data_IF_714285834395
#
_entry.id   IF_714285834395
#
_cell.length_a   1.000
_cell.length_b   1.000
_cell.length_c   1.000
_cell.angle_alpha   90.00
_cell.angle_beta   90.00
_cell.angle_gamma   90.00
#
_symmetry.space_group_name_H-M   'P 1'
#
loop_
_entity.id
_entity.type
_entity.pdbx_description
1 polymer ?
#
# COMPACT_ATOMS: atom_id res chain seq x y z
N UNK A 1 -27.45 -43.37 -52.25
CA UNK A 1 -27.00 -41.64 -52.00
C UNK A 1 -26.95 -41.58 -50.91
N UNK A 2 -25.62 -41.73 -50.00
CA UNK A 2 -25.75 -41.97 -48.30
C UNK A 2 -24.87 -40.01 -48.13
N UNK A 3 -26.00 -38.99 -47.53
CA UNK A 3 -25.53 -38.16 -47.21
C UNK A 3 -25.03 -37.77 -45.95
N UNK A 4 -23.18 -38.34 -45.74
CA UNK A 4 -22.54 -37.90 -44.70
C UNK A 4 -22.68 -36.71 -44.46
N UNK A 5 -23.26 -36.13 -43.42
CA UNK A 5 -23.11 -34.88 -42.50
C UNK A 5 -22.34 -34.91 -41.11
N UNK A 6 -21.36 -33.95 -41.41
CA UNK A 6 -20.09 -33.45 -40.50
C UNK A 6 -20.59 -32.58 -39.47
N UNK A 7 -20.80 -33.05 -38.16
CA UNK A 7 -20.73 -32.33 -37.33
C UNK A 7 -19.51 -31.78 -36.74
N UNK A 8 -19.43 -30.47 -37.37
CA UNK A 8 -18.28 -29.36 -36.82
C UNK A 8 -18.13 -29.26 -35.37
N UNK A 9 -17.57 -29.87 -34.48
CA UNK A 9 -17.75 -29.78 -33.00
C UNK A 9 -17.15 -28.57 -32.93
N UNK A 10 -17.46 -27.15 -32.59
CA UNK A 10 -16.27 -25.86 -32.45
C UNK A 10 -16.58 -25.67 -30.82
N UNK A 11 -14.70 -26.14 -30.33
CA UNK A 11 -14.39 -26.31 -29.17
C UNK A 11 -14.27 -25.04 -28.70
N UNK A 12 -15.47 -24.26 -28.09
CA UNK A 12 -15.21 -22.80 -27.71
C UNK A 12 -14.05 -23.16 -26.12
N UNK A 13 -12.99 -22.83 -26.51
CA UNK A 13 -12.21 -22.55 -25.70
C UNK A 13 -12.20 -21.30 -24.94
N UNK A 14 -13.01 -21.24 -24.11
CA UNK A 14 -13.19 -19.94 -23.07
C UNK A 14 -12.14 -19.40 -22.39
N UNK A 15 -11.06 -18.70 -23.02
CA UNK A 15 -9.84 -18.21 -22.20
C UNK A 15 -10.39 -17.19 -21.69
N UNK A 16 -10.45 -18.34 -20.32
CA UNK A 16 -10.98 -17.34 -18.60
C UNK A 16 -9.98 -16.25 -18.58
N UNK A 17 -10.33 -14.87 -18.61
CA UNK A 17 -9.86 -14.04 -18.36
C UNK A 17 -9.76 -14.09 -16.91
N UNK A 18 -8.09 -14.79 -16.41
CA UNK A 18 -7.51 -14.53 -15.40
C UNK A 18 -7.41 -13.12 -14.46
N UNK A 19 -8.15 -12.97 -13.45
CA UNK A 19 -8.70 -11.40 -13.32
C UNK A 19 -7.10 -10.95 -12.42
N UNK A 20 -6.85 -10.00 -13.05
CA UNK A 20 -5.79 -9.23 -12.22
C UNK A 20 -5.97 -9.29 -10.62
N UNK A 21 -7.07 -9.49 -10.30
CA UNK A 21 -7.30 -9.64 -9.27
C UNK A 21 -6.69 -10.58 -8.53
N UNK A 22 -6.83 -12.05 -8.49
CA UNK A 22 -5.92 -13.19 -8.39
C UNK A 22 -4.29 -13.08 -7.93
N UNK A 23 -3.84 -12.63 -9.15
CA UNK A 23 -2.43 -12.24 -9.42
C UNK A 23 -2.06 -11.44 -8.30
N UNK A 24 -2.56 -10.24 -7.99
CA UNK A 24 -2.30 -9.10 -6.97
C UNK A 24 -2.54 -9.59 -5.38
N UNK A 25 -3.37 -10.63 -5.41
CA UNK A 25 -3.34 -11.62 -4.21
C UNK A 25 -2.81 -12.41 -3.22
N UNK A 26 -2.18 -12.98 -4.51
CA UNK A 26 -0.98 -14.03 -4.40
C UNK A 26 0.24 -13.32 -4.20
N UNK A 27 0.78 -12.26 -4.56
CA UNK A 27 1.56 -11.40 -4.68
C UNK A 27 1.70 -10.74 -2.94
N UNK A 28 1.03 -10.36 -2.41
CA UNK A 28 0.86 -9.54 -1.31
C UNK A 28 0.54 -10.54 -0.37
N UNK A 29 0.10 -12.12 -0.44
CA UNK A 29 0.51 -13.26 0.72
C UNK A 29 2.11 -13.31 0.61
N UNK A 30 2.44 -13.20 -0.28
CA UNK A 30 4.40 -13.54 -0.33
C UNK A 30 4.85 -12.66 0.33
N UNK A 31 4.55 -10.98 0.32
CA UNK A 31 4.82 -10.39 1.03
C UNK A 31 5.61 -10.32 2.78
N UNK A 32 6.39 -10.34 2.44
CA UNK A 32 7.39 -10.37 4.20
C UNK A 32 7.67 -8.93 4.69
N UNK A 33 6.70 -8.57 5.95
CA UNK A 33 6.61 -7.63 6.46
C UNK A 33 6.89 -8.30 8.14
N UNK A 34 8.03 -7.26 8.81
CA UNK A 34 8.23 -7.71 10.28
C UNK A 34 7.80 -6.67 10.81
N UNK A 35 7.06 -6.80 11.93
CA UNK A 35 6.72 -6.04 13.09
C UNK A 35 7.46 -5.67 14.15
N UNK A 36 7.37 -4.48 14.73
CA UNK A 36 7.91 -4.63 16.16
C UNK A 36 8.75 -5.48 17.17
N UNK A 37 7.53 -6.59 17.63
CA UNK A 37 7.67 -7.84 18.20
C UNK A 37 8.42 -9.10 17.42
N UNK A 38 8.59 -8.70 16.40
CA UNK A 38 9.47 -9.43 15.80
C UNK A 38 9.03 -10.72 14.62
N UNK A 39 7.20 -10.76 15.10
CA UNK A 39 6.42 -11.05 13.74
C UNK A 39 6.46 -11.35 12.43
N UNK A 40 5.87 -11.95 11.76
CA UNK A 40 5.48 -12.17 10.49
C UNK A 40 4.14 -10.92 10.64
N UNK A 41 3.75 -10.16 9.69
CA UNK A 41 2.50 -9.76 9.52
C UNK A 41 1.15 -11.29 8.55
N UNK A 42 0.50 -10.80 9.41
CA UNK A 42 -0.68 -11.57 8.75
C UNK A 42 -1.15 -11.07 7.82
N UNK A 43 -1.03 -11.64 6.26
CA UNK A 43 -1.81 -11.62 5.03
C UNK A 43 -3.08 -11.03 5.41
N UNK A 44 -4.11 -11.41 6.14
CA UNK A 44 -5.73 -11.07 6.29
C UNK A 44 -5.63 -9.52 6.53
N UNK A 45 -4.69 -9.02 7.39
CA UNK A 45 -4.37 -7.65 7.63
C UNK A 45 -4.78 -6.98 6.07
N UNK A 46 -4.47 -7.03 5.10
CA UNK A 46 -5.23 -6.62 3.60
C UNK A 46 -5.89 -6.17 2.93
N UNK A 47 -6.69 -7.74 3.69
CA UNK A 47 -8.09 -7.96 3.22
C UNK A 47 -9.71 -7.51 4.68
N UNK A 48 -8.89 -6.85 5.32
CA UNK A 48 -9.74 -6.75 6.23
C UNK A 48 -10.44 -5.51 6.10
N UNK A 49 -9.78 -4.14 5.50
CA UNK A 49 -9.69 -2.52 5.37
C UNK A 49 -9.54 -2.46 4.12
N UNK A 50 -9.95 -0.98 3.73
CA UNK A 50 -9.30 -0.01 2.27
C UNK A 50 -7.79 0.37 3.31
N UNK A 51 -6.77 0.59 2.27
CA UNK A 51 -5.58 0.42 3.07
C UNK A 51 -5.56 2.10 2.06
N UNK A 52 -4.59 2.95 2.77
CA UNK A 52 -4.01 4.50 2.55
C UNK A 52 -2.94 4.47 2.52
N UNK A 53 -2.04 3.77 1.65
CA UNK A 53 -0.61 3.77 1.66
C UNK A 53 -0.04 4.97 1.01
N UNK A 54 1.44 4.80 2.12
CA UNK A 54 2.41 5.96 2.09
C UNK A 54 3.51 5.41 2.04
N UNK A 55 4.70 5.72 1.36
CA UNK A 55 6.04 4.90 1.16
C UNK A 55 6.91 5.89 1.43
N UNK A 56 7.79 6.46 2.25
CA UNK A 56 9.09 6.92 2.87
C UNK A 56 9.58 6.48 3.39
N UNK A 57 10.64 7.31 4.41
CA UNK A 57 11.20 6.49 5.56
C UNK A 57 11.40 7.62 6.62
N UNK A 58 11.85 7.28 7.75
CA UNK A 58 11.65 8.03 9.03
C UNK A 58 13.34 9.11 9.46
N UNK A 59 13.96 9.39 8.12
CA UNK A 59 14.89 10.04 8.41
C UNK A 59 14.59 11.30 7.22
N UNK A 60 13.23 10.79 6.66
CA UNK A 60 12.62 11.99 5.69
C UNK A 60 12.75 13.50 6.73
N UNK A 61 13.10 14.79 6.17
CA UNK A 61 12.79 15.62 6.49
C UNK A 61 11.75 16.62 6.83
N UNK A 62 10.85 16.97 5.65
CA UNK A 62 10.26 17.15 5.26
C UNK A 62 8.60 16.71 4.82
N UNK A 63 8.70 15.72 3.15
CA UNK A 63 7.42 15.22 3.18
C UNK A 63 6.64 14.46 3.83
N UNK A 64 7.36 13.81 4.64
CA UNK A 64 7.10 12.54 4.86
C UNK A 64 6.41 12.73 6.34
N UNK A 65 6.79 13.69 7.60
CA UNK A 65 5.94 13.97 8.61
C UNK A 65 5.07 14.58 7.80
N UNK A 66 5.42 15.73 7.11
CA UNK A 66 3.58 16.49 6.52
C UNK A 66 2.69 14.90 6.09
N UNK A 67 3.19 14.17 5.29
CA UNK A 67 2.09 13.58 5.04
C UNK A 67 1.35 12.63 5.85
N UNK A 68 2.33 12.10 6.91
CA UNK A 68 2.21 11.37 8.06
C UNK A 68 0.75 12.69 9.01
N UNK A 69 1.10 13.85 9.23
CA UNK A 69 0.28 14.82 9.70
C UNK A 69 -1.20 14.75 9.29
N UNK A 70 -1.18 14.76 7.96
CA UNK A 70 -1.99 14.49 7.21
C UNK A 70 -2.90 13.40 7.01
N UNK A 71 -2.51 12.27 7.54
CA UNK A 71 -3.21 10.95 7.87
C UNK A 71 -3.76 11.12 8.96
N UNK A 72 -3.35 11.84 9.68
CA UNK A 72 -3.75 11.90 11.53
C UNK A 72 -4.95 13.10 11.06
N UNK A 73 -4.76 14.03 10.25
CA UNK A 73 -6.09 15.11 10.55
C UNK A 73 -7.21 14.26 9.25
N UNK A 74 -6.74 13.25 8.08
CA UNK A 74 -8.56 12.85 7.93
C UNK A 74 -8.40 11.90 8.46
N UNK A 75 -7.81 11.19 9.34
CA UNK A 75 -8.68 10.06 10.18
C UNK A 75 -9.20 10.65 11.14
N UNK A 76 -9.30 11.63 11.41
CA UNK A 76 -9.82 12.54 12.64
C UNK A 76 -11.32 13.35 11.96
N UNK A 77 -10.94 13.70 10.89
CA UNK A 77 -12.09 14.61 10.14
C UNK A 77 -12.90 13.09 9.69
N UNK A 78 -12.89 11.68 9.56
CA UNK A 78 -13.54 10.71 8.83
C UNK A 78 -14.54 10.23 10.11
N UNK A 79 -14.04 10.58 11.45
CA UNK A 79 -14.95 10.21 12.57
C UNK A 79 -14.96 8.56 12.34
N UNK A 80 -16.21 7.90 12.83
CA UNK A 80 -16.30 6.39 12.65
C UNK A 80 -16.29 6.08 11.36
N UNK A 81 -16.17 6.89 10.10
CA UNK A 81 -15.76 6.12 8.95
C UNK A 81 -14.02 6.01 8.76
N UNK A 82 -13.76 6.21 9.44
CA UNK A 82 -11.98 5.87 9.78
C UNK A 82 -11.99 4.32 9.80
N UNK A 83 -13.04 3.80 10.60
CA UNK A 83 -12.82 2.45 10.90
C UNK A 83 -12.87 1.60 9.58
N UNK A 84 -13.22 2.15 8.73
CA UNK A 84 -13.52 1.24 7.37
C UNK A 84 -11.95 1.57 6.54
N UNK A 85 -10.89 2.53 7.14
CA UNK A 85 -9.52 2.12 6.10
C UNK A 85 -8.67 1.98 7.58
N UNK A 86 -7.12 1.50 6.87
CA UNK A 86 -6.07 1.36 7.87
C UNK A 86 -5.31 2.39 7.09
N UNK A 87 -4.06 3.38 7.55
CA UNK A 87 -3.46 3.99 7.22
C UNK A 87 -2.13 3.28 7.54
N UNK A 88 -1.18 2.88 6.19
CA UNK A 88 -0.04 2.41 6.55
C UNK A 88 1.14 3.42 5.92
N UNK A 89 2.12 3.45 6.59
CA UNK A 89 3.84 3.63 6.36
C UNK A 89 4.24 2.77 6.02
N UNK A 90 4.65 2.43 4.98
CA UNK A 90 5.57 1.65 4.46
C UNK A 90 7.50 1.89 3.87
N UNK A 91 8.32 1.44 4.86
CA UNK A 91 9.73 2.10 4.61
C UNK A 91 9.91 1.97 3.31
N UNK A 92 10.94 2.89 2.93
CA UNK A 92 11.73 2.27 1.55
C UNK A 92 13.23 2.41 1.89
N UNK A 93 13.48 2.37 3.38
CA UNK A 93 14.93 2.52 3.97
C UNK A 93 14.81 1.23 5.23
N UNK A 94 14.74 0.16 4.57
CA UNK A 94 14.96 -0.90 6.07
C UNK A 94 16.04 -1.34 6.71
N UNK A 95 17.20 -0.56 6.02
CA UNK A 95 18.37 -0.36 6.84
C UNK A 95 18.34 0.21 7.96
N UNK A 96 17.69 1.25 7.98
CA UNK A 96 17.76 2.37 9.25
C UNK A 96 16.21 2.40 10.11
N UNK A 97 15.75 2.00 9.37
CA UNK A 97 14.15 2.05 9.67
C UNK A 97 13.91 0.34 10.18
N UNK A 98 13.99 0.10 11.26
CA UNK A 98 13.95 -1.15 11.71
C UNK A 98 12.48 -1.23 12.27
N UNK A 99 11.71 -1.99 12.46
CA UNK A 99 10.22 -2.20 12.97
C UNK A 99 10.28 -1.34 14.73
N UNK A 100 11.13 -1.48 15.38
CA UNK A 100 10.99 -0.81 16.81
C UNK A 100 11.01 0.72 16.42
N UNK A 101 12.16 1.20 15.40
CA UNK A 101 12.37 2.33 15.19
C UNK A 101 11.20 3.28 14.33
N UNK A 102 10.40 2.73 13.20
CA UNK A 102 8.85 2.72 12.82
C UNK A 102 7.92 2.98 13.80
N UNK A 103 7.83 2.11 14.84
CA UNK A 103 6.50 2.01 16.02
C UNK A 103 6.64 3.22 16.37
N UNK A 104 7.76 3.30 16.92
CA UNK A 104 8.40 4.84 17.89
C UNK A 104 7.81 6.11 17.15
N UNK A 105 8.14 6.23 15.53
CA UNK A 105 8.24 7.31 14.68
C UNK A 105 6.99 7.21 14.56
N UNK A 106 5.92 6.47 13.74
CA UNK A 106 4.40 6.49 13.67
C UNK A 106 3.76 7.10 15.03
N UNK A 107 4.42 6.95 16.26
CA UNK A 107 3.46 7.35 17.27
C UNK A 107 3.55 8.65 17.58
N UNK A 108 4.76 9.80 16.96
CA UNK A 108 4.40 11.14 16.86
C UNK A 108 3.38 11.83 16.17
N UNK A 109 2.22 10.82 15.16
CA UNK A 109 1.36 11.18 14.51
C UNK A 109 0.33 11.40 14.95
N UNK A 110 -0.93 12.20 14.52
CA UNK A 110 -2.21 12.10 15.39
C UNK A 110 -3.37 11.32 14.88
N UNK A 111 -2.93 9.38 14.75
CA UNK A 111 -3.81 8.37 14.22
C UNK A 111 -3.99 7.62 14.52
N UNK A 112 -5.11 6.87 15.43
CA UNK A 112 -4.85 5.73 16.27
C UNK A 112 -5.26 4.62 15.38
N UNK A 113 -4.88 4.57 13.73
CA UNK A 113 -5.50 3.26 12.98
C UNK A 113 -3.86 3.49 11.79
N UNK A 114 -2.79 4.03 12.14
CA UNK A 114 -1.49 4.04 11.32
C UNK A 114 -0.74 3.44 11.91
N UNK A 115 -0.52 2.32 10.80
CA UNK A 115 0.69 1.29 11.22
C UNK A 115 1.82 1.40 10.19
N UNK A 116 3.01 1.25 10.53
CA UNK A 116 4.08 1.22 9.53
C UNK A 116 5.35 -0.09 9.89
N UNK A 117 5.38 -0.70 8.46
CA UNK A 117 5.94 -1.87 8.04
C UNK A 117 7.24 -1.74 7.52
N UNK A 118 7.91 -2.50 8.38
CA UNK A 118 9.37 -2.77 7.62
C UNK A 118 9.76 -4.28 6.90
N UNK A 119 9.26 -3.86 5.07
CA UNK A 119 9.31 -4.98 4.34
C UNK A 119 11.16 -5.14 4.41
N UNK A 120 11.33 -6.52 3.80
CA UNK A 120 12.21 -7.67 3.67
C UNK A 120 12.72 -6.89 2.09
N UNK A 121 13.78 -7.43 2.35
CA UNK A 121 14.67 -6.49 0.73
C UNK A 121 13.71 -7.23 -0.67
N UNK A 122 13.53 -8.37 -0.67
CA UNK A 122 12.95 -8.69 -1.95
C UNK A 122 11.22 -8.41 -1.80
N UNK A 123 10.52 -8.30 -0.91
CA UNK A 123 9.62 -7.49 -0.67
C UNK A 123 9.35 -6.00 -0.73
N UNK A 124 10.34 -5.33 -0.27
CA UNK A 124 10.82 -3.73 -1.10
C UNK A 124 10.58 -3.94 -2.45
N UNK A 125 11.56 -4.45 -3.15
CA UNK A 125 12.00 -4.72 -4.83
C UNK A 125 10.59 -4.72 -5.45
N UNK A 126 10.22 -5.82 -4.86
CA UNK A 126 8.37 -6.49 -5.31
C UNK A 126 7.28 -5.07 -5.32
N UNK A 127 7.13 -4.51 -4.01
CA UNK A 127 6.27 -3.44 -3.86
C UNK A 127 6.53 -1.86 -4.40
N UNK A 128 8.59 -1.88 -4.88
CA UNK A 128 8.73 -0.90 -5.57
C UNK A 128 8.31 -0.92 -7.54
N UNK A 129 7.96 -1.71 -7.60
CA UNK A 129 7.46 -2.36 -9.13
C UNK A 129 6.24 -2.37 -9.47
N UNK A 130 5.99 -3.18 -8.45
CA UNK A 130 4.14 -3.14 -8.43
C UNK A 130 3.47 -1.02 -8.16
N UNK A 131 4.29 -0.44 -7.76
CA UNK A 131 3.75 0.70 -7.21
C UNK A 131 4.40 1.80 -8.24
N UNK A 132 5.22 1.16 -9.35
CA UNK A 132 6.16 2.24 -9.91
C UNK A 132 6.65 3.03 -9.39
N UNK A 133 7.32 3.05 -8.06
CA UNK A 133 8.18 3.87 -6.95
C UNK A 133 9.46 3.49 -7.95
N UNK A 134 9.93 4.94 -8.06
CA UNK A 134 11.46 5.43 -8.60
C UNK A 134 11.80 5.80 -7.11
N UNK A 135 13.56 5.41 -6.77
CA UNK A 135 14.02 5.64 -5.71
C UNK A 135 15.27 5.90 -5.95
N UNK A 136 16.16 6.56 -5.47
CA UNK A 136 17.61 6.80 -5.28
C UNK A 136 18.10 7.38 -4.21
N UNK A 137 19.25 6.33 -3.74
CA UNK A 137 19.98 6.88 -2.08
C UNK A 137 20.99 7.93 -2.79
N UNK A 138 20.90 9.08 -2.16
CA UNK A 138 21.83 10.31 -2.44
C UNK A 138 22.85 10.89 -1.38
N UNK A 139 23.74 10.12 -1.20
CA UNK A 139 24.68 10.78 0.15
C UNK A 139 25.90 9.20 0.17
N UNK A 140 26.55 9.55 1.43
CA UNK A 140 27.49 8.65 1.52
C UNK A 140 27.22 7.90 3.30
N UNK A 141 27.38 7.03 3.48
CA UNK A 141 27.62 6.66 4.74
C UNK A 141 26.04 6.72 5.03
N UNK A 142 25.94 6.92 6.34
CA UNK A 142 24.70 7.03 7.51
C UNK A 142 24.09 8.44 6.96
N UNK A 143 24.55 9.28 6.42
CA UNK A 143 24.30 10.85 6.37
C UNK A 143 23.54 10.70 4.11
N UNK A 144 22.57 9.64 4.30
CA UNK A 144 22.29 9.66 3.03
C UNK A 144 20.60 9.86 3.34
N UNK A 145 19.72 10.27 1.71
CA UNK A 145 18.63 10.36 2.08
C UNK A 145 18.39 9.85 0.61
N UNK A 146 16.83 9.90 0.63
CA UNK A 146 16.61 8.85 -0.58
C UNK A 146 15.32 9.86 -1.35
N UNK A 147 15.66 10.38 -2.36
CA UNK A 147 14.77 10.49 -3.21
C UNK A 147 13.87 9.40 -3.98
N UNK A 148 12.72 9.80 -4.12
CA UNK A 148 11.50 8.42 -3.87
C UNK A 148 10.20 9.76 -4.93
N UNK A 149 9.60 8.62 -5.45
CA UNK A 149 8.49 8.60 -5.91
C UNK A 149 7.37 9.25 -4.76
N UNK A 150 6.36 10.61 -4.85
CA UNK A 150 6.16 10.68 -3.60
C UNK A 150 4.52 10.75 -3.98
N UNK A 151 3.79 9.69 -3.56
CA UNK A 151 2.49 9.51 -3.84
C UNK A 151 1.92 8.69 -2.20
N UNK A 152 0.40 8.90 -2.61
CA UNK A 152 -0.28 8.22 -1.40
C UNK A 152 -1.19 7.08 -1.95
N UNK A 153 -1.55 5.75 -2.05
CA UNK A 153 -2.08 5.01 -2.75
C UNK A 153 -3.65 4.45 -1.76
N UNK A 154 -4.70 4.46 -2.58
CA UNK A 154 -6.13 3.59 -1.86
C UNK A 154 -6.03 2.55 -2.47
N UNK A 155 -6.14 1.51 -1.68
CA UNK A 155 -6.41 -0.10 -2.15
C UNK A 155 -7.99 -0.33 -1.67
N UNK A 156 -8.88 -0.98 -2.61
CA UNK A 156 -9.73 -1.99 -1.77
C UNK A 156 -9.19 -2.70 -1.08
N UNK A 157 -10.26 -4.06 -0.39
CA UNK A 157 -9.84 -4.96 0.28
C UNK A 157 -9.58 -6.31 -0.50
N UNK A 158 -9.37 -5.95 -1.97
CA UNK A 158 -9.00 -6.87 -3.10
C UNK A 158 -7.01 -6.34 -3.19
N UNK A 159 -7.07 -5.29 -2.54
CA UNK A 159 -5.63 -4.82 -3.06
C UNK A 159 -5.20 -4.27 -4.59
N UNK A 160 -6.82 -3.99 -4.83
CA UNK A 160 -6.33 -2.95 -6.11
C UNK A 160 -6.00 -1.96 -5.89
N UNK A 161 -4.93 -0.98 -6.12
CA UNK A 161 -5.29 0.68 -6.58
C UNK A 161 -6.61 1.20 -7.08
N UNK A 162 -7.29 1.79 -6.36
CA UNK A 162 -8.73 2.47 -6.67
C UNK A 162 -8.47 4.13 -6.77
N UNK A 163 -7.23 4.46 -6.33
CA UNK A 163 -6.65 6.20 -5.81
C UNK A 163 -5.62 6.55 -5.76
N UNK A 164 -5.35 7.58 -6.13
CA UNK A 164 -3.65 7.85 -6.15
C UNK A 164 -4.30 9.11 -5.93
N UNK A 165 -2.93 9.63 -4.63
CA UNK A 165 -2.98 11.49 -4.79
C UNK A 165 -1.53 11.66 -4.48
N UNK A 166 -0.93 12.94 -4.63
CA UNK A 166 0.08 13.51 -4.49
C UNK A 166 0.69 13.08 -2.71
N UNK A 167 1.93 12.84 -2.61
CA UNK A 167 1.44 13.08 -1.04
C UNK A 167 2.20 14.76 -0.56
N UNK A 168 1.65 14.73 0.51
CA UNK A 168 1.53 16.22 1.27
C UNK A 168 0.00 16.80 0.82
N UNK A 169 -0.56 16.27 0.00
CA UNK A 169 -2.31 16.45 0.08
C UNK A 169 -3.09 16.82 1.22
N UNK A 170 -3.71 17.55 1.59
CA UNK A 170 -4.00 18.49 2.59
C UNK A 170 -5.41 17.38 3.44
N UNK A 171 -5.02 16.95 4.81
CA UNK A 171 -6.41 15.99 5.25
C UNK A 171 -7.65 16.37 5.14
N UNK A 172 -7.81 17.56 4.93
CA UNK A 172 -9.07 18.34 4.30
C UNK A 172 -9.56 17.35 3.20
N UNK A 173 -8.70 17.02 2.00
CA UNK A 173 -8.87 17.29 0.78
C UNK A 173 -8.74 15.52 0.56
N UNK A 174 -7.90 14.81 1.52
CA UNK A 174 -7.97 13.40 1.48
C UNK A 174 -9.22 12.83 2.39
N UNK A 175 -9.49 13.48 3.20
CA UNK A 175 -10.81 12.86 4.45
C UNK A 175 -11.97 12.95 2.85
N UNK A 176 -12.48 14.20 2.55
CA UNK A 176 -13.11 14.40 1.69
C UNK A 176 -13.37 13.05 0.78
N UNK A 177 -12.12 12.76 -0.45
CA UNK A 177 -12.28 11.85 -0.92
C UNK A 177 -12.52 10.46 -0.47
N UNK A 178 -11.67 10.08 1.09
CA UNK A 178 -11.60 9.06 1.58
C UNK A 178 -13.55 8.48 1.98
N UNK A 179 -14.25 9.89 2.07
CA UNK A 179 -15.35 9.58 2.21
C UNK A 179 -16.61 9.08 1.17
N UNK A 180 -16.14 9.42 -0.08
CA UNK A 180 -16.65 8.63 -1.38
C UNK A 180 -16.84 7.65 -1.69
N UNK A 181 -15.12 7.05 -1.27
CA UNK A 181 -14.77 5.83 -0.78
C UNK A 181 -15.31 4.78 -0.31
N UNK A 182 -15.64 5.01 1.00
CA UNK A 182 -16.52 4.23 1.98
C UNK A 182 -17.88 4.44 1.74
N UNK A 183 -18.26 5.04 0.80
CA UNK A 183 -19.37 4.54 0.42
C UNK A 183 -19.36 3.51 -0.72
N UNK A 184 -18.65 2.97 -1.54
CA UNK A 184 -17.93 2.10 -2.47
C UNK A 184 -17.95 0.62 -1.80
#
# INVERSE_FOLDING_TARGET
MIRLIYFIFIFFVSFGCQSKNALNQEVWNRLGFVLPDGHSLNPQFWSEKKSVLYFGFSHCPDMCPLTLTNFGRASLILGERAKNFQFVFITLDPERDSPATLEKYVKNFPSKNLTALSPNVESLETLTKIFGIVKEKVGEGNSYRIDHSNFIYVLDQNQKTIKTFPGGVSGNALATELRKISEL
#
